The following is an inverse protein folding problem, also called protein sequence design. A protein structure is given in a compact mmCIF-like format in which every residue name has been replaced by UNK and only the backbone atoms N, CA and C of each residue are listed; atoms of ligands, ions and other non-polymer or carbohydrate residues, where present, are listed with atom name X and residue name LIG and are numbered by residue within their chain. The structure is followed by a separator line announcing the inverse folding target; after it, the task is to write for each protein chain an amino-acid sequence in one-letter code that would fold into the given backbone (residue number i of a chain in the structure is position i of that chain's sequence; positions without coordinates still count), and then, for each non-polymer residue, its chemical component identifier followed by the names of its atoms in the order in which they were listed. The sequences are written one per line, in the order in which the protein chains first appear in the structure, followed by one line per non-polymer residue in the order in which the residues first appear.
data_IF_624222776041
#
_entry.id   IF_624222776041
#
_cell.length_a   1.000
_cell.length_b   1.000
_cell.length_c   1.000
_cell.angle_alpha   90.00
_cell.angle_beta   90.00
_cell.angle_gamma   90.00
#
_symmetry.space_group_name_H-M   'P 1'
#
loop_
_entity.id
_entity.type
_entity.pdbx_description
1 polymer ?
#
# COMPACT_ATOMS: atom_id res chain seq x y z
N UNK A 1 -9.07 1.42 -16.68
CA UNK A 1 -8.74 2.78 -16.31
C UNK A 1 -7.50 2.92 -17.03
N UNK A 2 -7.88 3.85 -18.09
CA UNK A 2 -6.35 4.06 -19.22
C UNK A 2 -5.53 5.02 -18.35
N UNK A 3 -4.41 4.97 -17.94
CA UNK A 3 -3.67 6.06 -17.85
C UNK A 3 -3.40 7.34 -18.51
N UNK A 4 -4.13 8.57 -17.98
CA UNK A 4 -3.99 9.81 -19.00
C UNK A 4 -2.66 10.30 -18.32
N UNK A 5 -1.72 10.56 -19.10
CA UNK A 5 -0.88 11.14 -19.48
C UNK A 5 -0.75 12.31 -19.30
N UNK A 6 -0.65 12.70 -17.58
CA UNK A 6 -0.25 13.98 -16.99
C UNK A 6 0.82 15.10 -17.76
N UNK A 7 0.38 15.65 -18.92
CA UNK A 7 1.47 16.56 -19.60
C UNK A 7 1.25 17.19 -18.38
N UNK A 8 2.03 17.93 -18.23
CA UNK A 8 2.89 19.02 -17.65
C UNK A 8 2.49 20.47 -17.13
N UNK A 9 0.74 20.71 -16.82
CA UNK A 9 0.41 21.68 -16.65
C UNK A 9 -0.64 21.27 -15.33
N UNK A 10 -1.00 20.26 -15.30
CA UNK A 10 -1.59 19.53 -14.11
C UNK A 10 -0.50 19.67 -12.38
N UNK A 11 -0.44 20.72 -11.70
CA UNK A 11 -0.19 20.46 -10.53
C UNK A 11 -0.96 18.99 -9.62
N UNK A 12 -0.26 18.35 -9.40
CA UNK A 12 -1.07 17.38 -8.32
C UNK A 12 -1.20 18.40 -7.30
N UNK A 13 -2.62 18.47 -6.69
CA UNK A 13 -2.91 18.94 -5.46
C UNK A 13 -2.54 18.23 -4.02
N UNK A 14 -3.35 16.98 -4.55
CA UNK A 14 -4.03 15.89 -3.23
C UNK A 14 -3.64 14.73 -3.93
N UNK A 15 -3.01 13.95 -2.75
CA UNK A 15 -2.37 12.15 -2.99
C UNK A 15 -2.89 11.70 -1.58
N UNK A 16 -3.87 10.83 -2.31
CA UNK A 16 -4.27 9.32 -1.09
C UNK A 16 -3.84 8.43 -1.38
N UNK A 17 -3.06 8.08 -0.48
CA UNK A 17 -2.47 6.41 0.08
C UNK A 17 -3.15 5.96 0.75
N UNK A 18 -3.06 4.35 0.19
CA UNK A 18 -3.22 3.23 1.08
C UNK A 18 -2.39 3.41 2.53
N UNK A 19 -2.77 3.16 3.43
CA UNK A 19 -1.50 2.18 4.47
C UNK A 19 -2.82 1.54 5.15
N UNK A 20 -2.15 0.31 5.82
CA UNK A 20 -2.86 -0.55 6.35
C UNK A 20 -1.87 -1.67 7.37
N UNK A 21 -2.38 -2.59 7.70
CA UNK A 21 -1.56 -3.32 8.78
C UNK A 21 -0.81 -4.06 8.69
N UNK A 22 -0.82 -4.39 7.42
CA UNK A 22 0.50 -5.70 7.01
C UNK A 22 1.38 -4.96 6.68
N UNK A 23 2.65 -5.88 7.76
CA UNK A 23 4.06 -5.60 7.49
C UNK A 23 4.68 -6.26 6.31
N UNK A 24 5.64 -5.95 5.93
CA UNK A 24 6.51 -6.73 5.18
C UNK A 24 7.37 -8.00 5.67
N UNK A 25 7.42 -7.80 6.93
CA UNK A 25 7.89 -8.90 7.93
C UNK A 25 7.94 -10.70 7.60
N UNK A 26 8.70 -11.03 7.21
CA UNK A 26 8.22 -12.74 7.03
C UNK A 26 8.96 -13.14 5.84
N UNK A 27 8.43 -14.62 5.61
CA UNK A 27 8.84 -15.39 4.07
C UNK A 27 8.14 -14.87 3.25
N UNK A 28 7.58 -13.44 3.25
CA UNK A 28 6.94 -12.81 1.84
C UNK A 28 7.37 -11.90 1.06
N UNK A 29 8.67 -11.20 2.27
CA UNK A 29 9.53 -10.37 2.23
C UNK A 29 10.45 -11.04 0.56
N UNK A 30 10.95 -11.32 0.77
CA UNK A 30 11.87 -11.92 -0.66
C UNK A 30 11.02 -11.95 -1.66
N UNK A 31 9.98 -12.43 -1.54
CA UNK A 31 9.03 -12.02 -3.15
C UNK A 31 8.65 -10.66 -2.99
N UNK A 32 8.39 -9.87 -2.33
CA UNK A 32 7.96 -8.51 -2.75
C UNK A 32 9.12 -7.58 -3.21
N UNK A 33 10.28 -7.46 -2.26
CA UNK A 33 11.50 -6.69 -2.54
C UNK A 33 11.76 -7.44 -4.37
N UNK A 34 11.99 -9.01 -4.97
CA UNK A 34 12.32 -8.55 -6.08
C UNK A 34 11.09 -8.34 -6.83
N UNK A 35 9.92 -7.72 -6.21
CA UNK A 35 8.81 -6.85 -7.35
C UNK A 35 9.98 -5.64 -7.58
N UNK A 36 9.75 -5.08 -5.98
CA UNK A 36 10.71 -4.08 -6.03
C UNK A 36 11.88 -3.52 -6.87
N UNK A 37 12.19 -4.71 -7.13
CA UNK A 37 13.60 -4.88 -8.11
C UNK A 37 13.58 -4.29 -9.49
N UNK A 38 12.76 -3.86 -10.03
CA UNK A 38 12.56 -3.29 -11.04
C UNK A 38 12.56 -1.49 -11.14
N UNK A 39 12.50 -0.84 -10.05
CA UNK A 39 12.46 -0.16 -10.18
C UNK A 39 14.05 1.02 -9.22
N UNK A 40 14.54 -0.25 -8.72
CA UNK A 40 15.53 0.08 -7.67
C UNK A 40 17.05 1.15 -8.36
N UNK A 41 17.08 1.00 -9.76
CA UNK A 41 17.97 1.65 -10.37
C UNK A 41 17.68 3.46 -10.51
N UNK A 42 15.94 3.65 -9.66
CA UNK A 42 16.02 4.74 -10.03
C UNK A 42 15.88 5.58 -8.13
N UNK A 43 16.27 4.35 -7.39
CA UNK A 43 16.53 4.89 -6.07
C UNK A 43 17.78 5.68 -6.00
N UNK A 44 17.97 6.70 -4.86
CA UNK A 44 19.16 7.17 -4.63
C UNK A 44 20.19 5.83 -4.25
N UNK A 45 21.68 6.65 -4.54
CA UNK A 45 22.28 5.25 -3.52
C UNK A 45 22.47 4.89 -1.99
N UNK A 46 22.10 6.29 -1.34
CA UNK A 46 21.80 5.90 0.06
C UNK A 46 20.51 5.23 0.18
N UNK A 47 19.24 5.09 -0.44
CA UNK A 47 18.42 4.53 -0.76
C UNK A 47 18.41 2.47 -0.82
N UNK A 48 19.35 2.48 -1.76
CA UNK A 48 20.16 1.04 -2.52
C UNK A 48 20.80 0.91 -1.46
N UNK A 49 21.85 0.94 -0.90
CA UNK A 49 22.79 0.75 0.46
C UNK A 49 22.08 0.49 1.55
N UNK A 50 21.15 1.19 1.94
CA UNK A 50 20.17 1.06 2.62
C UNK A 50 19.12 -0.45 2.82
N UNK A 51 18.17 -0.32 1.26
CA UNK A 51 17.65 -1.52 1.15
C UNK A 51 19.01 -3.29 0.69
N UNK A 52 19.52 -3.00 0.67
CA UNK A 52 21.15 -3.85 0.45
C UNK A 52 21.44 -4.31 1.78
N UNK A 53 21.78 -3.69 2.39
CA UNK A 53 22.01 -4.24 4.04
C UNK A 53 21.03 -4.53 5.13
N UNK A 54 19.55 -4.47 4.62
CA UNK A 54 18.51 -5.28 4.84
C UNK A 54 18.31 -6.54 4.07
N UNK A 55 18.57 -6.75 2.93
CA UNK A 55 18.30 -8.17 1.90
C UNK A 55 19.38 -7.81 0.89
N UNK A 56 20.38 -8.57 1.27
CA UNK A 56 21.87 -8.30 0.19
C UNK A 56 20.98 -9.64 -0.86
N UNK A 57 20.88 -10.59 -0.71
CA UNK A 57 20.32 -11.54 -2.15
C UNK A 57 19.55 -11.09 -2.68
N UNK A 58 18.51 -10.24 -2.44
CA UNK A 58 17.05 -9.70 -2.99
C UNK A 58 17.52 -8.81 -4.09
N UNK A 59 18.58 -7.46 -3.30
CA UNK A 59 19.16 -6.53 -3.92
C UNK A 59 20.31 -6.68 -4.83
N UNK A 60 21.18 -8.30 -4.43
CA UNK A 60 21.95 -8.63 -5.59
C UNK A 60 21.62 -9.16 -7.13
N UNK A 61 20.49 -9.65 -7.07
CA UNK A 61 19.62 -10.27 -8.18
C UNK A 61 19.67 -8.99 -9.23
N UNK A 62 18.89 -7.85 -8.23
CA UNK A 62 18.74 -6.74 -9.34
C UNK A 62 19.55 -5.97 -10.47
N UNK A 63 20.92 -6.18 -9.82
CA UNK A 63 21.70 -5.39 -11.03
C UNK A 63 21.98 -6.22 -12.39
N UNK A 64 20.71 -7.11 -12.52
CA UNK A 64 20.91 -7.78 -13.85
C UNK A 64 20.53 -6.53 -14.91
N UNK A 65 21.24 -5.80 -15.34
CA UNK A 65 20.97 -4.17 -16.20
C UNK A 65 20.00 -4.43 -17.47
N UNK A 66 20.20 -5.91 -17.99
CA UNK A 66 19.25 -6.60 -19.09
C UNK A 66 17.96 -6.53 -18.55
N UNK A 67 17.37 -6.81 -17.19
CA UNK A 67 16.33 -7.57 -17.23
C UNK A 67 15.34 -6.20 -17.00
N UNK A 68 16.37 -5.39 -16.42
CA UNK A 68 15.28 -3.75 -15.90
C UNK A 68 15.15 -2.82 -16.82
N UNK A 69 16.06 -2.71 -17.97
CA UNK A 69 15.52 -2.03 -19.49
C UNK A 69 13.86 -2.76 -20.15
N UNK A 70 13.95 -4.02 -20.02
CA UNK A 70 12.65 -4.68 -20.55
C UNK A 70 11.53 -4.69 -19.65
N UNK A 71 11.36 -4.37 -18.44
CA UNK A 71 10.37 -4.34 -17.63
C UNK A 71 9.83 -3.30 -16.74
N UNK A 72 11.19 -1.69 -17.45
CA UNK A 72 10.26 -0.98 -16.71
C UNK A 72 9.16 -0.33 -16.59
N UNK A 73 8.25 -0.59 -17.73
CA UNK A 73 6.94 -0.31 -18.40
C UNK A 73 6.18 -1.12 -17.74
N UNK A 74 6.47 -1.83 -16.45
CA UNK A 74 5.51 -3.00 -15.64
C UNK A 74 5.13 -2.67 -15.00
N UNK A 75 5.90 -1.29 -13.78
CA UNK A 75 5.45 -1.22 -12.71
C UNK A 75 4.83 0.36 -12.79
N UNK A 76 4.14 -0.09 -11.43
CA UNK A 76 2.72 0.92 -11.58
C UNK A 76 1.38 0.07 -11.83
N UNK A 77 0.11 0.76 -11.93
CA UNK A 77 -1.46 0.35 -12.69
C UNK A 77 -1.79 -0.08 -11.90
N UNK A 78 -3.31 -0.38 -12.16
CA UNK A 78 -4.21 -1.10 -11.20
C UNK A 78 -4.45 -2.28 -12.10
N UNK A 79 -4.01 -3.45 -10.63
CA UNK A 79 -4.35 -4.83 -11.30
C UNK A 79 -5.71 -5.47 -10.72
N UNK A 80 -6.69 -5.94 -11.63
CA UNK A 80 -8.04 -6.20 -11.66
C UNK A 80 -7.90 -7.56 -10.68
N UNK A 81 -8.51 -7.60 -9.44
CA UNK A 81 -8.13 -9.00 -8.58
C UNK A 81 -9.26 -9.37 -8.56
N UNK A 82 -9.13 -10.29 -9.76
CA UNK A 82 -10.72 -11.28 -10.18
C UNK A 82 -10.61 -12.66 -9.11
N UNK A 83 -10.24 -12.57 -7.81
CA UNK A 83 -10.19 -13.92 -6.89
C UNK A 83 -11.29 -13.52 -5.83
N UNK A 84 -11.39 -15.00 -5.67
CA UNK A 84 -12.61 -15.67 -4.62
C UNK A 84 -12.22 -15.94 -3.70
N UNK A 85 -11.31 -16.31 -2.87
CA UNK A 85 -10.54 -16.91 -1.96
C UNK A 85 -10.71 -16.60 -0.35
N UNK A 86 -11.63 -15.52 -0.11
CA UNK A 86 -11.92 -15.97 1.13
C UNK A 86 -12.11 -16.97 2.06
N UNK A 87 -13.58 -17.22 1.99
CA UNK A 87 -13.90 -18.90 2.18
C UNK A 87 -12.15 -19.77 2.40
N UNK A 88 -11.54 -19.67 1.61
CA UNK A 88 -10.14 -20.92 1.77
C UNK A 88 -8.98 -20.28 2.54
N UNK A 89 -9.60 -18.56 3.02
CA UNK A 89 -8.44 -17.64 3.45
C UNK A 89 -9.06 -18.11 5.09
N UNK A 90 -10.11 -18.10 5.17
CA UNK A 90 -10.67 -18.18 6.75
C UNK A 90 -10.43 -19.86 7.15
N UNK A 91 -10.45 -20.79 6.21
CA UNK A 91 -10.43 -21.89 6.93
C UNK A 91 -8.44 -22.46 7.32
N UNK A 92 -8.07 -21.68 6.75
CA UNK A 92 -6.28 -21.89 6.83
C UNK A 92 -5.89 -20.79 8.05
N UNK A 93 -6.98 -19.92 8.55
CA UNK A 93 -6.52 -18.55 9.25
C UNK A 93 -7.23 -18.56 10.47
N UNK A 94 -6.58 -20.41 11.59
CA UNK A 94 -7.68 -20.07 12.54
C UNK A 94 -7.13 -19.12 13.62
N UNK A 95 -6.33 -18.54 14.11
CA UNK A 95 -5.70 -17.64 14.79
C UNK A 95 -5.06 -15.98 14.00
N UNK A 96 -4.75 -15.18 15.13
CA UNK A 96 -4.20 -14.01 14.78
C UNK A 96 -2.88 -14.03 14.42
N UNK A 97 -2.60 -13.93 13.17
CA UNK A 97 -1.16 -13.48 13.18
C UNK A 97 0.05 -13.00 14.27
N UNK A 98 0.92 -14.03 14.65
CA UNK A 98 1.70 -13.44 15.65
C UNK A 98 2.89 -12.94 15.39
N UNK A 99 2.61 -12.38 14.10
CA UNK A 99 3.82 -11.24 13.87
C UNK A 99 3.13 -9.95 14.33
N UNK A 100 4.17 -9.59 15.14
CA UNK A 100 3.14 -8.06 15.73
C UNK A 100 3.47 -7.10 14.03
N UNK A 101 2.44 -6.39 14.37
CA UNK A 101 1.73 -5.54 13.39
C UNK A 101 2.56 -4.13 13.30
N UNK A 102 4.19 -4.56 13.48
CA UNK A 102 5.31 -3.77 13.91
C UNK A 102 5.46 -3.23 12.56
N UNK A 103 4.97 -2.22 11.25
CA UNK A 103 5.44 -1.70 10.38
C UNK A 103 6.98 -1.99 10.12
N UNK A 104 7.64 -2.36 8.66
CA UNK A 104 8.75 -3.18 8.62
C UNK A 104 9.84 -1.45 8.64
N UNK A 105 10.85 -1.29 9.09
CA UNK A 105 11.65 0.09 9.40
C UNK A 105 11.83 0.52 8.10
N UNK A 106 11.93 -0.46 7.05
CA UNK A 106 11.87 -0.26 5.99
C UNK A 106 10.44 1.05 4.98
N UNK A 107 9.45 -0.13 5.25
CA UNK A 107 8.19 0.74 4.86
C UNK A 107 7.77 2.38 5.86
N UNK A 108 8.03 2.30 6.77
CA UNK A 108 8.20 3.40 7.76
C UNK A 108 8.93 4.77 7.11
N UNK A 109 10.10 4.20 6.76
CA UNK A 109 11.38 5.33 6.39
C UNK A 109 10.89 5.68 5.01
N UNK A 110 10.10 4.63 4.18
CA UNK A 110 9.32 5.51 2.88
C UNK A 110 8.65 5.89 3.18
N UNK A 111 7.37 5.61 4.32
CA UNK A 111 6.50 6.58 4.39
C UNK A 111 6.64 7.91 4.60
N UNK A 112 7.97 8.22 5.80
CA UNK A 112 8.43 9.20 6.23
C UNK A 112 8.70 10.09 5.23
N UNK A 113 9.24 9.26 3.81
CA UNK A 113 10.24 10.19 2.83
C UNK A 113 8.34 10.98 1.96
N UNK A 114 7.96 9.90 1.71
CA UNK A 114 6.27 10.27 1.39
C UNK A 114 5.54 11.70 1.37
N UNK A 115 5.65 11.32 2.99
CA UNK A 115 4.68 12.79 3.72
C UNK A 115 5.76 13.93 3.47
N UNK A 116 7.54 13.95 3.70
CA UNK A 116 8.19 14.78 3.47
C UNK A 116 8.36 15.75 2.23
N UNK A 117 7.84 14.64 1.12
CA UNK A 117 8.01 14.92 -0.10
C UNK A 117 6.74 15.44 -0.31
N UNK A 118 5.51 15.52 -0.17
CA UNK A 118 4.15 16.60 0.05
C UNK A 118 4.59 17.33 0.83
N UNK A 119 4.72 17.64 1.88
CA UNK A 119 4.98 18.61 2.49
C UNK A 119 5.63 19.50 1.90
N UNK A 120 6.63 19.54 1.48
CA UNK A 120 8.03 20.28 0.45
C UNK A 120 7.36 20.61 -0.75
N UNK A 121 5.99 20.06 -1.65
CA UNK A 121 5.48 20.64 -2.33
C UNK A 121 4.25 20.95 -2.25
N UNK A 122 3.85 21.12 -0.99
CA UNK A 122 2.30 21.56 -0.37
C UNK A 122 1.58 20.61 -1.17
N UNK A 123 1.32 19.47 -1.60
CA UNK A 123 0.68 18.77 -1.63
C UNK A 123 0.21 18.12 -0.65
N UNK A 124 -1.54 17.86 -0.64
CA UNK A 124 -1.82 17.92 1.06
C UNK A 124 -2.18 16.00 0.73
N UNK A 125 -1.63 15.48 2.07
CA UNK A 125 -1.43 14.08 1.79
C UNK A 125 -2.58 13.74 2.77
N UNK A 126 -3.22 12.36 2.55
CA UNK A 126 -4.29 11.55 2.70
C UNK A 126 -4.18 10.31 2.84
N UNK A 127 -4.15 9.48 4.05
CA UNK A 127 -4.22 7.77 4.37
C UNK A 127 -5.13 7.56 4.14
N UNK A 128 -5.09 6.75 4.07
CA UNK A 128 -6.23 6.40 3.89
C UNK A 128 -6.46 4.51 4.02
N UNK A 129 -7.05 4.02 5.25
CA UNK A 129 -7.27 2.40 5.40
C UNK A 129 -8.20 2.03 4.49
N UNK A 130 -7.97 0.86 3.94
CA UNK A 130 -9.21 0.57 3.04
C UNK A 130 -9.68 -0.47 3.72
N UNK A 131 -11.32 -0.89 2.74
CA UNK A 131 -11.79 -2.01 3.94
C UNK A 131 -11.02 -3.56 3.55
N UNK A 132 -11.26 -4.15 4.83
CA UNK A 132 -10.32 -5.16 5.30
C UNK A 132 -11.51 -6.52 5.32
N UNK A 133 -11.49 -7.95 5.48
CA UNK A 133 -12.21 -8.27 5.95
C UNK A 133 -11.99 -8.64 7.40
N UNK A 134 -12.96 -8.45 8.85
CA UNK A 134 -12.90 -8.59 9.72
C UNK A 134 -10.98 -8.51 10.54
N UNK A 135 -10.51 -7.19 10.17
CA UNK A 135 -9.21 -6.97 10.19
C UNK A 135 -8.82 -7.04 11.67
N UNK A 136 -9.53 -6.89 12.71
CA UNK A 136 -9.26 -7.26 13.83
C UNK A 136 -8.80 -8.56 14.24
N UNK A 137 -9.02 -9.71 13.49
CA UNK A 137 -9.04 -11.23 13.92
C UNK A 137 -7.52 -11.43 13.61
N UNK A 138 -7.29 -10.70 12.47
CA UNK A 138 -6.18 -10.92 11.56
C UNK A 138 -4.79 -10.43 12.07
N UNK A 139 -5.08 -9.07 12.44
CA UNK A 139 -4.00 -8.40 12.37
C UNK A 139 -4.09 -7.75 13.81
N UNK A 140 -2.79 -7.07 14.51
CA UNK A 140 -3.05 -6.30 15.73
C UNK A 140 -3.25 -4.56 14.98
N UNK A 141 -4.25 -4.27 15.13
CA UNK A 141 -4.74 -2.94 14.98
C UNK A 141 -4.43 -1.65 16.27
N UNK A 142 -4.60 -2.66 17.18
CA UNK A 142 -3.96 -1.31 18.18
C UNK A 142 -2.84 -0.95 17.36
N UNK A 143 -1.36 -1.81 17.14
CA UNK A 143 -0.14 -1.13 16.92
C UNK A 143 -0.53 0.07 15.74
N UNK A 144 -1.18 -0.49 14.91
CA UNK A 144 -1.54 -0.03 13.69
C UNK A 144 -1.16 1.59 13.96
N UNK A 145 -2.61 1.87 14.11
CA UNK A 145 -4.01 2.89 14.89
C UNK A 145 -2.45 3.66 15.93
N UNK A 146 -2.10 2.98 16.55
CA UNK A 146 -0.64 4.21 17.51
C UNK A 146 -0.09 4.63 16.79
N UNK A 147 0.65 3.53 15.57
CA UNK A 147 1.85 4.23 14.14
C UNK A 147 0.74 5.54 13.96
N UNK A 148 -0.14 5.44 13.63
CA UNK A 148 -0.93 6.59 12.46
C UNK A 148 -1.02 7.97 13.91
N UNK A 149 -1.43 7.29 14.65
CA UNK A 149 -1.57 8.78 16.24
C UNK A 149 -0.27 9.18 16.42
N UNK A 150 0.85 8.46 16.62
CA UNK A 150 2.31 8.96 17.59
C UNK A 150 3.26 9.83 16.00
N UNK A 151 2.97 9.09 15.11
CA UNK A 151 3.91 9.27 14.32
C UNK A 151 2.97 10.84 13.14
N UNK A 152 2.20 10.47 12.55
CA UNK A 152 1.32 10.80 11.55
C UNK A 152 -0.33 11.48 11.33
N UNK A 153 -0.31 12.21 12.90
CA UNK A 153 -0.97 12.91 13.40
C UNK A 153 -1.58 14.18 12.75
N UNK A 154 -0.89 14.88 12.51
CA UNK A 154 -0.67 15.73 11.22
C UNK A 154 -0.92 15.86 10.06
N UNK A 155 -1.10 14.21 9.43
CA UNK A 155 -1.46 13.85 7.91
C UNK A 155 -3.05 12.98 8.52
N UNK A 156 -4.24 13.99 7.36
CA UNK A 156 -5.84 13.41 7.72
C UNK A 156 -5.54 12.04 7.27
N UNK A 157 -6.11 11.21 8.17
CA UNK A 157 -6.54 9.85 7.85
C UNK A 157 -7.88 9.44 7.77
N UNK A 158 -8.25 8.72 7.15
CA UNK A 158 -9.52 8.30 6.51
C UNK A 158 -9.51 6.47 6.76
N UNK A 159 -10.26 6.67 7.64
CA UNK A 159 -10.57 5.11 8.21
C UNK A 159 -11.86 4.12 7.50
N UNK A 160 -11.53 3.25 6.77
CA UNK A 160 -12.84 2.65 6.39
C UNK A 160 -12.08 1.08 6.67
N UNK A 161 -11.17 0.63 7.81
CA UNK A 161 -11.23 -0.62 8.21
C UNK A 161 -12.79 -1.50 8.65
N UNK A 162 -12.89 -0.81 9.40
CA UNK A 162 -14.80 -1.45 9.60
C UNK A 162 -15.76 -1.42 8.63
N UNK A 163 -15.27 -0.92 7.51
CA UNK A 163 -16.89 -0.51 6.11
C UNK A 163 -17.05 -2.08 5.68
N UNK A 164 -17.92 -2.33 5.99
CA UNK A 164 -18.52 -3.93 5.95
C UNK A 164 -19.16 -3.58 4.01
N UNK A 165 -18.71 -4.63 3.82
CA UNK A 165 -19.13 -5.51 2.27
C UNK A 165 -19.61 -6.80 2.62
N UNK A 166 -20.53 -7.35 1.39
CA UNK A 166 -20.57 -8.52 1.34
C UNK A 166 -19.01 -9.32 0.91
N UNK A 167 -19.69 -10.83 1.98
CA UNK A 167 -18.39 -11.47 1.41
C UNK A 167 -17.92 -11.77 -0.08
N UNK A 168 -18.87 -11.63 -0.82
CA UNK A 168 -18.66 -11.57 -2.23
C UNK A 168 -17.61 -10.56 -2.91
N UNK A 169 -17.19 -9.25 -2.12
CA UNK A 169 -16.37 -8.91 -2.16
C UNK A 169 -15.04 -8.25 -2.03
N UNK A 170 -14.62 -9.35 -1.47
CA UNK A 170 -13.48 -9.71 -0.58
C UNK A 170 -12.84 -10.90 -1.51
N UNK A 171 -11.63 -10.56 -2.10
CA UNK A 171 -10.89 -11.37 -2.38
C UNK A 171 -9.49 -12.71 -1.66
N UNK A 172 -9.71 -11.95 -0.36
CA UNK A 172 -9.28 -12.74 0.92
C UNK A 172 -9.25 -11.67 1.84
N UNK A 173 -8.61 -12.27 3.06
CA UNK A 173 -9.25 -11.61 4.64
C UNK A 173 -8.30 -9.71 4.22
N UNK A 174 -7.89 -9.90 3.63
CA UNK A 174 -6.60 -8.63 3.46
C UNK A 174 -7.16 -7.23 1.96
N UNK A 175 -7.75 -8.23 1.37
CA UNK A 175 -7.85 -7.50 0.33
C UNK A 175 -9.14 -7.61 -0.64
N UNK A 176 -10.00 -6.27 -1.12
CA UNK A 176 -11.10 -6.63 -1.95
C UNK A 176 -10.79 -7.18 -3.06
N UNK A 177 -11.86 -7.61 -4.00
CA UNK A 177 -11.63 -8.48 -5.25
C UNK A 177 -12.07 -6.78 -6.02
N UNK A 178 -12.14 -7.40 -7.62
CA UNK A 178 -12.86 -5.88 -8.44
C UNK A 178 -14.37 -5.68 -7.78
N UNK A 179 -14.94 -6.37 -7.65
CA UNK A 179 -16.79 -6.18 -6.84
C UNK A 179 -16.73 -5.37 -5.89
N UNK A 180 -15.76 -5.55 -4.61
CA UNK A 180 -15.25 -4.36 -3.55
C UNK A 180 -14.74 -3.65 -3.90
N UNK A 181 -14.11 -3.57 -4.60
CA UNK A 181 -13.15 -2.34 -5.17
C UNK A 181 -14.04 -1.37 -6.19
N UNK A 182 -15.05 -1.91 -7.33
CA UNK A 182 -15.70 -0.79 -7.39
C UNK A 182 -16.73 -0.49 -6.62
N UNK A 183 -17.52 -1.15 -5.99
CA UNK A 183 -18.19 -0.54 -4.92
C UNK A 183 -17.83 0.44 -4.07
N UNK A 184 -16.22 0.05 -3.00
CA UNK A 184 -15.91 1.03 -2.63
C UNK A 184 -14.68 2.10 -3.18
N UNK A 185 -14.66 2.08 -4.52
CA UNK A 185 -14.24 3.26 -5.27
C UNK A 185 -15.78 4.37 -5.70
N UNK A 186 -16.50 3.71 -5.78
CA UNK A 186 -17.54 4.26 -6.12
C UNK A 186 -17.98 5.22 -4.69
N UNK A 187 -17.97 4.94 -3.59
CA UNK A 187 -18.40 5.82 -2.23
C UNK A 187 -16.99 6.57 -2.35
N UNK A 188 -16.29 6.47 -2.17
CA UNK A 188 -14.87 7.25 -2.03
C UNK A 188 -14.84 8.72 -2.81
N UNK A 189 -15.45 8.76 -4.39
CA UNK A 189 -15.10 9.31 -5.19
C UNK A 189 -16.22 10.40 -5.34
N UNK A 190 -17.38 9.75 -4.41
CA UNK A 190 -18.66 10.29 -4.07
C UNK A 190 -18.25 11.59 -2.50
N UNK A 191 -17.33 11.02 -1.70
CA UNK A 191 -17.08 11.55 -0.52
C UNK A 191 -15.98 12.04 -1.13
N UNK A 192 -14.71 12.28 -1.83
CA UNK A 192 -13.98 13.37 -2.79
C UNK A 192 -14.93 14.36 -2.90
N UNK A 193 -15.58 14.41 -4.00
CA UNK A 193 -16.10 15.09 -4.74
C UNK A 193 -17.42 16.20 -3.61
N UNK A 194 -18.06 15.28 -2.44
CA UNK A 194 -18.98 16.45 -1.91
C UNK A 194 -17.70 16.94 -1.22
N UNK A 195 -16.53 16.72 -0.78
CA UNK A 195 -15.54 17.89 -0.10
C UNK A 195 -15.22 18.84 -0.66
N UNK A 196 -15.03 18.80 -1.69
CA UNK A 196 -15.04 20.03 -3.19
C UNK A 196 -15.57 20.79 -3.58
N UNK A 197 -17.26 20.56 -3.11
CA UNK A 197 -18.45 21.33 -3.45
C UNK A 197 -18.54 22.16 -1.86
N UNK A 198 -18.17 21.81 -1.17
CA UNK A 198 -18.14 22.61 0.29
C UNK A 198 -16.94 24.08 0.81
#
# INVERSE_FOLDING_TARGET
MKLINITSASKIDTLIISVSPVSIGGKEERSQIKKTNKLLYRFPWEDLMFLFHYNPLAIGHSFNIFDIRANANNVGGYLYLDRFKLQKDLARRTTKTPDPCIPHEAQLLYLDKIVAYCRSKSIRLIFINTPMYHAERFYNMDNFYKVIEDKYNDVTFWDYGNYVLPDSCYGDVGHLNYIGAKKFSAMLQEKVRNKYNQ
#
